data_IF_754394269675
#
_entry.id   IF_754394269675
#
_cell.length_a   1.000
_cell.length_b   1.000
_cell.length_c   1.000
_cell.angle_alpha   90.00
_cell.angle_beta   90.00
_cell.angle_gamma   90.00
#
_symmetry.space_group_name_H-M   'P 1'
#
loop_
_entity.id
_entity.type
_entity.pdbx_description
1 polymer ?
#
# COMPACT_ATOMS: atom_id res chain seq x y z
N UNK A 1 39.54 -22.48 3.23
CA UNK A 1 40.45 -23.81 4.10
C UNK A 1 41.49 -22.86 5.27
N UNK A 2 40.88 -23.64 6.20
CA UNK A 2 40.87 -23.04 7.61
C UNK A 2 42.62 -22.87 8.48
N UNK A 3 43.18 -22.08 8.88
CA UNK A 3 44.31 -22.49 9.50
C UNK A 3 44.46 -22.84 11.26
N UNK A 4 44.81 -24.07 11.48
CA UNK A 4 45.39 -24.76 12.68
C UNK A 4 45.65 -23.95 14.08
N UNK A 5 44.12 -24.97 14.99
CA UNK A 5 44.82 -24.84 16.43
C UNK A 5 46.04 -25.03 17.31
N UNK A 6 46.41 -24.04 18.11
CA UNK A 6 46.85 -24.24 19.38
C UNK A 6 46.49 -23.85 20.63
N UNK A 7 46.21 -24.85 21.76
CA UNK A 7 46.08 -24.41 23.02
C UNK A 7 47.31 -23.82 23.33
N UNK A 8 46.86 -23.17 24.33
CA UNK A 8 47.72 -22.80 25.51
C UNK A 8 47.47 -22.94 27.19
N UNK A 9 48.34 -23.30 28.30
CA UNK A 9 47.84 -23.47 29.20
C UNK A 9 48.26 -22.71 30.19
N UNK A 10 47.90 -22.32 31.07
CA UNK A 10 48.68 -21.76 32.36
C UNK A 10 47.48 -21.73 33.53
N UNK A 11 47.73 -22.80 34.89
CA UNK A 11 47.12 -22.98 35.99
C UNK A 11 46.83 -22.12 36.87
N UNK A 12 46.00 -21.42 37.43
CA UNK A 12 45.40 -21.34 39.25
C UNK A 12 46.68 -19.70 39.62
N UNK A 13 45.92 -18.79 40.48
CA UNK A 13 45.35 -20.12 41.85
C UNK A 13 44.18 -19.18 42.63
N UNK A 14 43.49 -20.33 42.99
CA UNK A 14 42.65 -20.00 44.68
C UNK A 14 42.32 -18.91 45.08
N UNK A 15 41.09 -18.29 44.72
CA UNK A 15 40.28 -17.26 45.59
C UNK A 15 39.82 -17.93 47.38
N UNK A 16 39.94 -17.42 48.54
CA UNK A 16 40.13 -18.13 49.52
C UNK A 16 38.07 -17.64 50.18
N UNK A 17 37.90 -18.49 50.74
CA UNK A 17 36.26 -18.66 51.33
C UNK A 17 36.48 -18.01 53.09
N UNK A 18 36.60 -16.89 52.74
CA UNK A 18 36.67 -16.51 54.06
C UNK A 18 36.36 -15.01 54.41
N UNK A 19 34.81 -14.64 54.32
CA UNK A 19 34.49 -13.92 54.08
C UNK A 19 32.31 -13.67 54.16
N UNK A 20 31.80 -14.84 54.52
CA UNK A 20 30.39 -14.87 54.10
C UNK A 20 29.65 -14.79 55.67
N UNK A 21 29.13 -13.28 55.87
CA UNK A 21 28.33 -12.61 56.89
C UNK A 21 27.01 -12.95 56.58
N UNK A 22 26.03 -13.90 57.90
CA UNK A 22 24.71 -13.60 57.89
C UNK A 22 23.76 -12.63 57.73
N UNK A 23 23.57 -12.72 56.54
CA UNK A 23 22.23 -11.64 56.29
C UNK A 23 21.10 -12.18 57.00
N UNK A 24 20.63 -10.93 58.10
CA UNK A 24 19.57 -11.04 59.09
C UNK A 24 18.12 -10.86 58.57
N UNK A 25 17.03 -11.68 58.78
CA UNK A 25 15.86 -11.72 58.18
C UNK A 25 15.19 -10.23 57.81
N UNK A 26 15.02 -10.07 57.03
CA UNK A 26 13.81 -8.84 56.45
C UNK A 26 12.45 -9.01 56.47
N UNK A 27 12.06 -8.07 57.66
CA UNK A 27 10.54 -8.26 57.88
C UNK A 27 9.30 -7.79 57.26
N UNK A 28 8.15 -8.16 57.15
CA UNK A 28 7.51 -8.35 56.42
C UNK A 28 6.57 -6.99 55.88
N UNK A 29 6.87 -6.22 54.95
CA UNK A 29 6.47 -4.88 54.46
C UNK A 29 4.59 -4.90 53.95
N UNK A 30 4.14 -4.98 54.63
CA UNK A 30 2.08 -4.88 54.30
C UNK A 30 2.15 -4.13 53.14
N UNK A 31 0.96 -4.04 52.24
CA UNK A 31 1.09 -3.30 51.05
C UNK A 31 0.15 -2.04 51.58
N UNK A 32 0.75 -0.85 50.85
CA UNK A 32 0.37 0.32 50.65
C UNK A 32 -0.25 0.53 48.71
N UNK A 33 -1.74 0.55 48.93
CA UNK A 33 -2.55 0.97 47.57
C UNK A 33 -1.89 2.19 47.14
N UNK A 34 -2.20 2.23 45.71
CA UNK A 34 -2.52 3.60 45.02
C UNK A 34 -0.91 4.33 44.99
N UNK A 35 -0.54 3.95 43.78
CA UNK A 35 -0.42 5.31 42.73
C UNK A 35 -0.49 4.90 41.62
N UNK A 36 -2.01 6.00 41.04
CA UNK A 36 -2.31 6.00 40.01
C UNK A 36 -1.31 5.94 38.96
N UNK A 37 -0.86 4.76 38.36
CA UNK A 37 -0.29 5.14 36.74
C UNK A 37 -1.12 5.25 35.60
N UNK A 38 -1.40 6.27 35.27
CA UNK A 38 -2.21 7.00 33.91
C UNK A 38 -1.53 6.42 32.91
N UNK A 39 -1.45 5.57 32.18
CA UNK A 39 -0.96 4.95 30.10
C UNK A 39 -1.94 5.34 29.59
N UNK A 40 -1.85 6.89 29.40
CA UNK A 40 -2.58 7.39 28.65
C UNK A 40 -1.67 8.09 27.64
N UNK A 41 -1.11 7.37 27.00
CA UNK A 41 -0.85 7.64 25.22
C UNK A 41 -1.01 5.98 25.06
N UNK A 42 -1.89 5.27 24.77
CA UNK A 42 -2.76 4.61 23.72
C UNK A 42 -2.33 5.42 22.56
N UNK A 43 -1.29 4.93 21.98
CA UNK A 43 -0.80 4.99 19.96
C UNK A 43 -2.49 4.48 20.15
N UNK A 44 -3.40 4.79 19.21
CA UNK A 44 -4.63 4.30 18.53
C UNK A 44 -3.61 4.15 17.08
N UNK A 45 -2.93 2.73 17.05
CA UNK A 45 -2.39 2.38 16.14
C UNK A 45 -4.35 2.12 14.76
N UNK A 46 -4.48 3.82 14.29
CA UNK A 46 -5.84 3.87 13.23
C UNK A 46 -5.23 2.95 12.45
N UNK A 47 -5.70 1.38 12.50
CA UNK A 47 -6.10 1.24 10.48
C UNK A 47 -6.57 2.43 9.85
N UNK A 48 -5.94 2.92 8.72
CA UNK A 48 -6.45 3.59 8.00
C UNK A 48 -7.86 4.14 8.08
N UNK A 49 -8.35 5.04 8.86
CA UNK A 49 -9.97 4.90 8.62
C UNK A 49 -10.03 5.75 7.72
N UNK A 50 -11.13 5.13 6.64
CA UNK A 50 -11.53 5.98 5.07
C UNK A 50 -12.26 7.51 5.62
N UNK A 51 -12.05 8.08 4.46
CA UNK A 51 -12.86 8.67 4.28
C UNK A 51 -13.27 9.28 2.72
N UNK A 52 -14.37 10.34 2.86
CA UNK A 52 -14.69 10.88 1.22
C UNK A 52 -14.21 12.20 1.41
N UNK A 53 -13.51 12.88 0.23
CA UNK A 53 -12.85 14.25 0.26
C UNK A 53 -13.89 14.77 -0.10
N UNK A 54 -13.45 15.97 -0.09
CA UNK A 54 -14.92 17.66 -0.92
C UNK A 54 -14.52 16.70 -2.40
N UNK A 55 -13.84 16.12 -3.25
CA UNK A 55 -14.11 16.04 -4.84
C UNK A 55 -15.09 14.77 -4.82
N UNK A 56 -15.24 14.09 -4.13
CA UNK A 56 -15.85 12.80 -3.56
C UNK A 56 -15.18 11.34 -3.95
N UNK A 57 -13.81 12.19 -3.74
CA UNK A 57 -12.75 10.54 -3.72
C UNK A 57 -12.76 9.99 -2.65
N UNK A 58 -12.07 8.96 -2.52
CA UNK A 58 -12.30 8.39 -1.73
C UNK A 58 -10.54 8.05 -0.72
N UNK A 59 -10.06 8.52 0.28
CA UNK A 59 -8.75 8.88 0.58
C UNK A 59 -9.03 8.13 1.83
N UNK A 60 -8.07 8.14 2.38
CA UNK A 60 -7.47 7.70 4.42
C UNK A 60 -7.30 9.04 4.94
N UNK A 61 -8.19 9.50 6.38
CA UNK A 61 -7.39 9.88 7.39
C UNK A 61 -6.05 9.78 8.01
N UNK A 62 -5.60 11.05 7.54
CA UNK A 62 -4.11 11.09 8.13
C UNK A 62 -3.63 12.67 8.66
N UNK A 63 -2.53 12.64 9.45
CA UNK A 63 -1.79 13.99 9.41
C UNK A 63 -1.77 14.70 8.18
N UNK A 64 -1.62 15.81 8.11
CA UNK A 64 -1.77 16.52 7.01
C UNK A 64 -0.16 16.80 6.69
N UNK A 65 1.03 16.58 7.31
CA UNK A 65 2.36 16.35 7.19
C UNK A 65 2.30 15.08 6.70
N UNK A 66 2.53 14.00 6.98
CA UNK A 66 1.89 12.69 6.30
C UNK A 66 1.65 12.27 5.16
N UNK A 67 0.26 13.05 5.08
CA UNK A 67 -0.24 13.12 3.76
C UNK A 67 0.29 13.80 2.41
N UNK A 68 0.64 15.02 2.91
CA UNK A 68 1.97 15.94 2.29
C UNK A 68 3.29 14.95 1.78
N UNK A 69 4.04 14.49 2.76
CA UNK A 69 5.10 13.59 2.59
C UNK A 69 5.32 12.55 1.92
N UNK A 70 3.90 11.85 1.53
CA UNK A 70 3.77 10.49 1.11
C UNK A 70 3.60 11.21 -0.16
N UNK A 71 3.37 12.60 -0.90
CA UNK A 71 2.87 13.05 -2.44
C UNK A 71 1.61 13.13 -2.30
N UNK A 72 0.16 12.99 -1.24
CA UNK A 72 -1.04 12.72 -1.82
C UNK A 72 -1.34 14.24 -1.51
N UNK A 73 -2.68 13.91 -1.19
CA UNK A 73 -3.64 15.65 -1.85
C UNK A 73 -4.90 15.87 -0.25
N UNK A 74 -4.54 16.98 0.02
CA UNK A 74 -5.71 17.38 0.92
C UNK A 74 -6.37 17.46 0.88
N UNK A 75 -7.74 16.97 0.85
CA UNK A 75 -9.10 16.75 0.59
C UNK A 75 -10.33 17.04 1.19
N UNK A 76 -9.73 18.09 2.74
CA UNK A 76 -10.70 18.20 2.99
C UNK A 76 -10.65 17.76 4.56
N UNK A 77 -11.35 18.17 5.50
CA UNK A 77 -10.99 17.83 7.63
C UNK A 77 -11.62 16.17 7.61
N UNK A 78 -11.12 15.07 8.14
CA UNK A 78 -11.48 14.04 8.95
C UNK A 78 -11.23 13.99 10.10
N UNK A 79 -11.94 12.81 11.16
CA UNK A 79 -11.91 13.05 12.54
C UNK A 79 -12.49 13.85 12.88
N UNK A 80 -13.76 14.19 12.87
CA UNK A 80 -14.19 15.82 13.58
C UNK A 80 -12.56 16.57 13.44
N UNK A 81 -12.23 17.13 12.47
CA UNK A 81 -11.01 17.92 12.24
C UNK A 81 -9.95 17.65 12.75
N UNK A 82 -9.40 16.26 13.41
CA UNK A 82 -8.31 16.21 14.34
C UNK A 82 -7.40 15.59 12.51
N UNK A 83 -7.75 15.28 11.79
CA UNK A 83 -7.07 14.67 10.50
C UNK A 83 -7.33 15.73 9.24
N UNK A 84 -6.84 14.78 8.33
CA UNK A 84 -7.39 15.19 6.92
C UNK A 84 -7.28 14.62 6.00
N UNK A 85 -8.63 14.50 5.21
CA UNK A 85 -8.83 13.49 4.21
C UNK A 85 -7.88 13.26 2.93
N UNK A 86 -6.67 12.32 3.09
CA UNK A 86 -5.52 12.37 2.04
C UNK A 86 -6.30 11.28 1.08
N UNK A 87 -5.81 11.84 -0.08
CA UNK A 87 -6.01 11.10 -1.40
C UNK A 87 -4.58 11.17 -2.31
N UNK A 88 -4.16 9.87 -2.66
CA UNK A 88 -3.50 9.66 -3.76
C UNK A 88 -3.33 9.53 -4.74
N UNK A 89 -3.02 10.22 -5.82
CA UNK A 89 -2.97 9.92 -7.48
C UNK A 89 -1.38 9.93 -7.79
N UNK A 90 -1.41 8.77 -8.99
CA UNK A 90 -0.19 8.80 -9.43
C UNK A 90 -0.48 8.80 -11.51
N UNK A 91 -0.23 9.05 -11.85
CA UNK A 91 -0.08 9.82 -13.46
C UNK A 91 0.76 8.29 -14.04
N UNK A 92 1.48 8.43 -15.49
CA UNK A 92 2.50 7.58 -16.26
C UNK A 92 3.68 8.07 -15.56
N UNK A 93 4.47 6.80 -15.34
CA UNK A 93 6.36 6.59 -15.01
C UNK A 93 6.23 6.70 -13.78
N UNK A 94 5.37 6.75 -12.75
CA UNK A 94 5.49 7.36 -11.33
C UNK A 94 4.97 5.90 -10.61
N UNK A 95 5.35 5.78 -9.61
CA UNK A 95 5.46 4.44 -8.83
C UNK A 95 5.25 5.10 -7.49
N UNK A 96 3.54 3.72 -7.37
CA UNK A 96 3.04 3.71 -5.61
C UNK A 96 2.93 2.75 -4.69
N UNK A 97 3.12 2.99 -3.30
CA UNK A 97 2.94 1.64 -2.68
C UNK A 97 1.57 2.12 -1.67
N UNK A 98 1.23 2.96 -1.47
CA UNK A 98 -0.50 3.71 -0.79
C UNK A 98 -1.83 2.79 -0.98
N UNK A 99 -2.35 2.54 -0.34
CA UNK A 99 -3.66 2.08 -0.53
C UNK A 99 -4.60 2.97 -1.01
N UNK A 100 -5.32 2.88 -1.89
CA UNK A 100 -6.61 3.38 -2.15
C UNK A 100 -5.34 4.67 -2.87
N UNK A 101 -4.95 4.64 -4.27
CA UNK A 101 -4.12 5.48 -5.04
C UNK A 101 -5.50 5.40 -6.19
N UNK A 102 -5.42 6.53 -6.85
CA UNK A 102 -6.35 6.82 -8.36
C UNK A 102 -5.00 6.98 -9.46
N UNK A 103 -4.91 5.67 -10.37
CA UNK A 103 -4.21 6.21 -11.56
C UNK A 103 -4.58 6.87 -12.81
N UNK A 104 -4.22 7.59 -13.01
CA UNK A 104 -5.31 8.96 -13.88
C UNK A 104 -4.17 9.19 -14.88
N UNK A 105 -4.88 9.59 -15.86
CA UNK A 105 -4.43 10.03 -17.32
C UNK A 105 -3.42 11.25 -17.17
N UNK A 106 -2.51 11.85 -18.08
CA UNK A 106 -2.01 12.69 -17.52
C UNK A 106 -2.69 14.10 -17.96
N UNK A 107 -2.16 15.08 -17.16
CA UNK A 107 -3.32 16.11 -17.20
C UNK A 107 -4.88 15.98 -16.82
N UNK A 108 -5.29 14.83 -16.24
CA UNK A 108 -6.25 14.54 -15.70
C UNK A 108 -6.78 15.74 -14.77
N UNK A 109 -7.88 16.34 -15.03
CA UNK A 109 -9.39 15.51 -15.10
C UNK A 109 -9.42 15.81 -17.05
N UNK A 110 -8.62 16.16 -17.15
CA UNK A 110 -8.51 16.67 -19.13
C UNK A 110 -8.80 15.27 -19.81
N UNK A 111 -8.96 15.21 -20.91
CA UNK A 111 -8.56 14.52 -21.62
C UNK A 111 -7.20 14.50 -22.18
N UNK A 112 -6.98 12.86 -22.52
CA UNK A 112 -5.40 12.89 -22.90
C UNK A 112 -5.81 11.88 -24.49
N UNK A 113 -4.65 13.00 -25.16
CA UNK A 113 -4.62 12.45 -26.85
C UNK A 113 -3.98 11.98 -27.54
N UNK A 114 -2.46 12.14 -26.70
CA UNK A 114 -1.45 11.37 -27.12
C UNK A 114 -1.19 9.91 -27.19
N UNK A 115 -0.34 9.55 -28.43
CA UNK A 115 -0.48 7.97 -28.53
C UNK A 115 1.18 7.81 -27.72
N UNK A 116 1.06 6.28 -27.15
CA UNK A 116 2.32 6.08 -26.48
C UNK A 116 1.52 5.03 -24.96
N UNK A 117 2.77 4.35 -24.39
CA UNK A 117 2.62 3.76 -22.94
C UNK A 117 2.69 4.62 -21.90
N UNK A 118 1.49 4.59 -21.08
CA UNK A 118 1.60 5.23 -19.75
C UNK A 118 1.69 4.06 -18.86
N UNK A 119 2.61 3.46 -17.54
CA UNK A 119 2.70 3.14 -16.94
C UNK A 119 2.62 3.23 -15.60
N UNK A 120 2.14 2.69 -15.08
CA UNK A 120 2.27 2.81 -13.41
C UNK A 120 2.63 1.33 -12.75
N UNK A 121 3.68 1.57 -11.92
CA UNK A 121 3.80 0.60 -10.99
C UNK A 121 3.36 0.65 -9.45
N UNK A 122 2.81 -0.76 -9.23
CA UNK A 122 2.30 -0.54 -7.94
C UNK A 122 2.93 -1.53 -6.98
N UNK A 123 3.41 -1.60 -5.97
CA UNK A 123 4.15 -1.76 -5.03
C UNK A 123 2.78 -2.62 -4.28
N UNK A 124 3.11 -3.59 -3.23
CA UNK A 124 2.07 -3.71 -1.89
C UNK A 124 2.72 -2.76 -0.24
N UNK A 125 1.53 -2.12 -0.03
CA UNK A 125 1.00 -1.13 0.98
C UNK A 125 2.55 -1.91 2.51
N UNK A 126 2.00 -3.44 2.02
CA UNK A 126 2.29 -4.44 3.08
C UNK A 126 2.64 -6.16 2.65
N UNK A 127 2.98 -6.69 3.52
CA UNK A 127 3.65 -8.23 2.67
C UNK A 127 2.64 -9.24 2.67
N UNK A 128 1.72 -8.65 3.56
CA UNK A 128 0.01 -9.46 3.76
C UNK A 128 -1.37 -8.85 2.33
N UNK A 129 -0.59 -8.00 1.64
CA UNK A 129 -1.41 -8.15 0.06
C UNK A 129 -1.20 -9.15 -0.45
N UNK A 130 -3.02 -9.45 -1.07
CA UNK A 130 -3.04 -11.28 -1.66
C UNK A 130 -3.32 -10.52 -2.91
N UNK A 131 -4.48 -9.48 -3.16
CA UNK A 131 -5.35 -9.24 -4.09
C UNK A 131 -5.07 -7.51 -4.28
N UNK A 132 -5.12 -7.18 -5.66
CA UNK A 132 -5.61 -5.84 -5.69
C UNK A 132 -6.96 -5.92 -6.88
N UNK A 133 -7.88 -4.79 -6.19
CA UNK A 133 -9.17 -4.56 -6.75
C UNK A 133 -8.98 -3.52 -7.46
N UNK A 134 -9.30 -3.26 -8.53
CA UNK A 134 -9.39 -1.97 -10.03
C UNK A 134 -10.62 -1.81 -9.59
N UNK A 135 -11.04 -0.81 -9.43
CA UNK A 135 -12.58 0.13 -9.97
C UNK A 135 -11.92 1.04 -10.42
N UNK A 136 -12.70 0.66 -11.67
CA UNK A 136 -12.95 2.02 -12.91
C UNK A 136 -13.59 3.19 -12.65
N UNK A 137 -13.85 4.44 -11.56
CA UNK A 137 -14.31 5.53 -11.39
C UNK A 137 -14.35 6.36 -13.19
N UNK A 138 -13.50 6.31 -13.88
CA UNK A 138 -13.42 6.71 -15.60
C UNK A 138 -13.01 5.91 -16.26
N UNK A 139 -13.60 5.44 -17.37
CA UNK A 139 -12.46 4.57 -18.23
C UNK A 139 -13.45 4.55 -19.68
N UNK A 140 -12.83 5.25 -20.37
CA UNK A 140 -12.87 5.56 -21.90
C UNK A 140 -11.86 6.24 -22.88
N UNK A 141 -11.51 4.87 -23.52
CA UNK A 141 -10.22 4.60 -24.43
C UNK A 141 -10.99 3.81 -25.84
N UNK A 142 -10.22 4.05 -26.73
CA UNK A 142 -10.54 3.87 -28.05
C UNK A 142 -11.06 2.21 -28.09
N UNK A 143 -12.35 1.81 -28.78
CA UNK A 143 -12.93 0.25 -28.29
C UNK A 143 -12.52 -0.75 -29.29
N UNK A 144 -12.84 -1.97 -29.39
CA UNK A 144 -11.79 -2.91 -30.28
C UNK A 144 -12.42 -2.62 -31.79
N UNK A 145 -12.23 -2.91 -32.50
CA UNK A 145 -11.54 -3.13 -33.91
C UNK A 145 -13.28 -3.51 -34.60
N UNK A 146 -13.96 -3.56 -35.74
CA UNK A 146 -15.08 -3.98 -36.11
C UNK A 146 -15.37 -5.34 -36.29
N UNK A 147 -14.07 -5.57 -36.85
CA UNK A 147 -14.20 -7.03 -37.73
C UNK A 147 -14.01 -7.99 -36.81
N UNK A 148 -12.77 -8.13 -35.83
CA UNK A 148 -12.65 -9.11 -35.13
C UNK A 148 -12.87 -9.03 -33.56
N UNK A 149 -13.35 -7.80 -33.34
CA UNK A 149 -13.14 -7.70 -31.65
C UNK A 149 -12.40 -7.29 -30.93
N UNK A 150 -10.88 -7.01 -31.52
CA UNK A 150 -10.27 -7.06 -30.85
C UNK A 150 -9.74 -5.32 -30.23
N UNK A 151 -9.18 -5.91 -28.99
CA UNK A 151 -8.35 -4.50 -28.91
C UNK A 151 -7.16 -4.08 -29.44
N UNK A 152 -7.04 -3.51 -30.73
CA UNK A 152 -5.96 -3.47 -31.64
C UNK A 152 -4.86 -1.99 -31.16
N UNK A 153 -5.70 -1.15 -30.78
CA UNK A 153 -5.68 0.33 -30.91
C UNK A 153 -5.11 0.92 -29.63
N UNK A 154 -6.36 0.83 -28.56
CA UNK A 154 -5.97 0.92 -27.08
C UNK A 154 -6.31 -0.29 -26.60
N UNK A 155 -5.65 -0.20 -25.21
CA UNK A 155 -5.40 -1.12 -24.60
C UNK A 155 -5.18 -0.82 -22.85
N UNK A 156 -5.37 -1.32 -21.94
CA UNK A 156 -5.49 -1.57 -20.94
C UNK A 156 -4.69 -2.58 -20.50
N UNK A 157 -3.60 -3.06 -19.68
CA UNK A 157 -2.71 -4.51 -19.64
C UNK A 157 -2.52 -4.54 -18.20
N UNK A 158 -2.70 -5.75 -17.32
CA UNK A 158 -1.82 -5.54 -16.12
C UNK A 158 -0.79 -6.58 -16.47
N UNK A 159 0.60 -6.79 -15.88
CA UNK A 159 1.41 -7.46 -15.72
C UNK A 159 2.06 -7.79 -14.24
N UNK A 160 2.89 -7.97 -14.25
CA UNK A 160 3.43 -9.02 -12.90
C UNK A 160 2.57 -9.47 -11.59
N UNK A 161 1.07 -9.41 -12.29
CA UNK A 161 0.31 -10.78 -10.95
C UNK A 161 -0.10 -11.56 -12.14
N UNK A 162 -1.15 -12.51 -11.67
CA UNK A 162 -2.03 -13.44 -12.55
C UNK A 162 -2.15 -13.02 -13.73
N UNK A 163 -2.15 -13.57 -15.41
CA UNK A 163 -2.49 -13.34 -16.00
C UNK A 163 -4.37 -12.84 -15.73
N UNK A 164 -4.39 -11.51 -16.76
CA UNK A 164 -5.79 -11.15 -17.05
C UNK A 164 -5.94 -10.65 -18.23
N UNK A 165 -7.21 -10.50 -18.47
CA UNK A 165 -7.31 -9.99 -20.43
C UNK A 165 -7.16 -8.38 -20.27
N UNK A 166 -6.22 -8.29 -21.24
CA UNK A 166 -6.56 -6.81 -21.67
C UNK A 166 -7.97 -6.27 -22.06
N UNK A 167 -7.93 -4.85 -21.82
CA UNK A 167 -9.54 -4.48 -22.29
C UNK A 167 -9.37 -3.18 -22.76
N UNK A 168 -10.45 -2.86 -23.15
CA UNK A 168 -10.29 -1.38 -24.41
C UNK A 168 -11.88 -0.66 -24.13
N UNK A 169 -12.06 0.05 -24.81
CA UNK A 169 -13.67 0.80 -24.87
C UNK A 169 -14.18 1.87 -23.39
N UNK A 170 -15.18 1.05 -23.20
CA UNK A 170 -16.05 2.11 -21.85
C UNK A 170 -15.87 0.85 -20.65
N UNK A 171 -15.60 1.06 -19.98
CA UNK A 171 -15.45 0.56 -18.27
C UNK A 171 -15.84 1.21 -17.11
N UNK A 172 -16.21 2.48 -17.33
CA UNK A 172 -16.84 2.70 -16.46
C UNK A 172 -17.97 2.20 -15.73
N UNK A 173 -17.46 2.17 -13.93
CA UNK A 173 -18.48 1.25 -13.02
C UNK A 173 -18.07 -0.09 -12.82
N UNK A 174 -17.35 -0.44 -13.83
CA UNK A 174 -16.77 -1.92 -13.40
C UNK A 174 -15.59 -1.56 -12.66
N UNK A 175 -15.12 -3.46 -12.57
CA UNK A 175 -13.99 -3.61 -11.79
C UNK A 175 -13.32 -4.97 -12.13
N UNK A 176 -12.10 -4.72 -11.77
CA UNK A 176 -11.08 -6.22 -12.08
C UNK A 176 -10.70 -6.39 -11.02
N UNK A 177 -10.21 -7.70 -10.76
CA UNK A 177 -9.57 -8.44 -9.46
C UNK A 177 -8.25 -8.62 -9.87
N UNK A 178 -6.86 -8.19 -9.25
CA UNK A 178 -5.81 -9.07 -9.79
C UNK A 178 -5.28 -9.71 -8.76
N UNK A 179 -4.43 -11.02 -9.10
CA UNK A 179 -3.45 -11.29 -7.79
C UNK A 179 -2.52 -10.63 -7.29
N UNK A 180 -2.03 -10.72 -6.42
CA UNK A 180 -0.63 -9.10 -6.11
C UNK A 180 0.82 -10.42 -5.99
N UNK A 181 0.43 -11.72 -6.17
CA UNK A 181 1.40 -12.89 -5.67
C UNK A 181 1.57 -12.82 -4.35
N UNK A 182 2.72 -13.26 -4.24
CA UNK A 182 3.70 -14.17 -2.73
C UNK A 182 4.46 -13.13 -2.81
N UNK A 183 5.05 -12.77 -1.72
CA UNK A 183 6.06 -11.87 -0.91
C UNK A 183 6.04 -10.56 -1.28
N UNK A 184 7.19 -9.11 -0.97
CA UNK A 184 6.85 -7.84 -0.99
C UNK A 184 7.64 -7.67 -2.17
N UNK A 185 8.02 -8.11 -3.04
CA UNK A 185 8.89 -7.72 -4.46
C UNK A 185 8.45 -8.05 -5.60
N UNK A 186 7.22 -7.99 -5.54
CA UNK A 186 6.14 -8.17 -6.86
C UNK A 186 5.11 -7.24 -7.05
N UNK A 187 5.76 -6.08 -7.59
CA UNK A 187 4.91 -4.84 -8.12
C UNK A 187 3.78 -5.48 -9.42
N UNK A 188 3.01 -5.09 -9.38
CA UNK A 188 2.30 -5.14 -10.37
C UNK A 188 2.43 -3.81 -11.31
N UNK A 189 2.07 -3.81 -12.74
CA UNK A 189 2.24 -2.71 -13.61
C UNK A 189 1.11 -2.49 -14.18
N UNK A 190 0.43 -1.58 -14.26
CA UNK A 190 -1.16 -0.69 -14.86
C UNK A 190 -0.28 -0.52 -15.91
N UNK A 191 -0.78 -0.52 -17.26
CA UNK A 191 -0.27 0.03 -18.52
C UNK A 191 -1.56 0.53 -19.28
N UNK A 192 -1.66 1.45 -19.68
CA UNK A 192 -2.65 2.15 -20.84
C UNK A 192 -1.66 2.47 -22.26
N UNK A 193 -1.90 1.35 -23.52
CA UNK A 193 -1.24 1.22 -24.31
C UNK A 193 -2.13 2.30 -25.42
N UNK A 194 -1.85 3.29 -26.07
CA UNK A 194 -2.69 4.47 -26.92
C UNK A 194 -2.07 4.46 -28.17
N UNK A 195 -2.87 4.06 -29.04
CA UNK A 195 -2.21 4.18 -30.74
C UNK A 195 -3.73 5.59 -30.99
N UNK A 196 -2.97 6.14 -32.35
CA UNK A 196 -3.81 7.10 -33.19
C UNK A 196 -3.89 8.34 -32.64
N UNK A 197 -3.53 9.56 -33.34
CA UNK A 197 -3.78 10.80 -32.95
C UNK A 197 -4.74 11.23 -32.41
N UNK A 198 -4.93 12.19 -31.88
CA UNK A 198 -6.59 13.14 -31.58
C UNK A 198 -7.89 12.37 -30.95
N UNK A 199 -7.48 11.28 -30.56
CA UNK A 199 -8.64 10.24 -30.17
C UNK A 199 -8.42 10.47 -28.43
N UNK A 200 -9.50 11.36 -28.40
CA UNK A 200 -10.14 11.63 -26.83
C UNK A 200 -10.10 10.67 -25.24
N UNK A 201 -9.45 10.39 -25.01
CA UNK A 201 -9.35 9.54 -23.87
C UNK A 201 -9.15 10.15 -22.48
N UNK A 202 -9.73 8.87 -21.83
CA UNK A 202 -10.06 9.75 -20.30
C UNK A 202 -9.96 8.52 -18.98
N UNK A 203 -9.08 8.20 -18.33
CA UNK A 203 -8.60 7.13 -17.17
C UNK A 203 -9.07 7.43 -15.87
N UNK A 204 -9.58 7.51 -15.15
CA UNK A 204 -9.25 7.39 -13.35
C UNK A 204 -9.40 5.88 -12.56
N UNK A 205 -8.53 5.00 -12.84
CA UNK A 205 -8.75 3.90 -11.53
C UNK A 205 -8.32 3.96 -10.35
N UNK A 206 -9.02 3.68 -9.72
CA UNK A 206 -8.77 3.12 -8.03
C UNK A 206 -8.10 1.76 -8.33
N UNK A 207 -7.32 2.21 -7.05
CA UNK A 207 -6.34 0.64 -6.79
C UNK A 207 -6.75 0.72 -5.30
N UNK A 208 -6.98 -0.40 -4.94
CA UNK A 208 -7.33 -0.50 -3.58
C UNK A 208 -6.85 -2.48 -3.41
N UNK A 209 -5.60 -1.80 -2.34
CA UNK A 209 -4.78 -3.26 -1.93
C UNK A 209 -5.95 -4.79 -0.69
N UNK A 210 -5.59 -5.38 -1.11
CA UNK A 210 -6.47 -6.31 -0.05
C UNK A 210 -5.84 -7.19 0.67
N UNK A 211 -5.75 -7.37 1.70
CA UNK A 211 -4.91 -8.40 2.47
C UNK A 211 -5.66 -9.72 2.61
N UNK A 212 -4.55 -10.62 2.84
CA UNK A 212 -5.02 -11.97 2.42
C UNK A 212 -6.43 -12.81 3.42
N UNK A 213 -6.41 -12.15 4.93
CA UNK A 213 -6.77 -12.39 5.50
C UNK A 213 -8.10 -11.72 5.46
N UNK A 214 -8.60 -10.91 4.43
CA UNK A 214 -9.83 -10.00 4.46
C UNK A 214 -10.70 -10.96 3.33
N UNK A 215 -12.09 -11.24 4.18
CA UNK A 215 -13.43 -11.97 3.78
C UNK A 215 -14.02 -11.88 2.47
N UNK A 216 -13.72 -10.24 2.05
CA UNK A 216 -14.11 -10.06 0.70
C UNK A 216 -13.42 -9.51 -0.54
N UNK A 217 -12.07 -10.87 -0.45
CA UNK A 217 -11.56 -11.26 -1.64
C UNK A 217 -12.58 -11.81 -3.12
N UNK A 218 -11.89 -10.94 -3.96
CA UNK A 218 -12.84 -11.44 -5.30
C UNK A 218 -12.01 -12.52 -5.61
N UNK A 219 -13.12 -13.78 -6.13
CA UNK A 219 -12.71 -15.52 -6.77
C UNK A 219 -12.16 -14.87 -7.92
N UNK A 220 -10.92 -15.26 -7.81
CA UNK A 220 -9.82 -15.58 -9.44
C UNK A 220 -10.47 -17.08 -10.21
N UNK A 221 -10.92 -16.84 -11.11
CA UNK A 221 -10.97 -18.22 -11.50
C UNK A 221 -9.57 -19.43 -11.66
#
# INVERSE_FOLDING_TARGET
MPNRFQYNTKANPFVNVSDVTPVSPVPPVTPSRDIRFLPLFQVLQFDSLSCIGSSNDNGTCMNSQDCTGKGGFISGPCARSYGVCCVFMATCGQTTRENVTYFVNQGYPKSFDDTGSCQLTVHKSRPDICQYRLDFDQFSITGPEPVNHICNNDQFIVSGGSPVPGICGYNTGNHMYVDAGFGINNPIILTFVTTGSNTARNWKVKISQIPCSASYRGKIP
#
